data_IF_134551670556
#
_entry.id   IF_134551670556
#
_cell.length_a   1.000
_cell.length_b   1.000
_cell.length_c   1.000
_cell.angle_alpha   90.00
_cell.angle_beta   90.00
_cell.angle_gamma   90.00
#
_symmetry.space_group_name_H-M   'P 1'
#
loop_
_entity.id
_entity.type
_entity.pdbx_description
1 polymer ?
#
# COMPACT_ATOMS: atom_id res chain seq x y z
N UNK A 1 -26.05 -86.79 -12.75
CA UNK A 1 -24.35 -86.18 -13.24
C UNK A 1 -24.75 -84.75 -13.47
N UNK A 2 -24.80 -83.82 -12.58
CA UNK A 2 -24.84 -82.57 -12.70
C UNK A 2 -23.47 -81.68 -13.10
N UNK A 3 -23.49 -81.80 -14.30
CA UNK A 3 -22.09 -80.63 -14.58
C UNK A 3 -22.03 -79.21 -14.07
N UNK A 4 -21.56 -78.58 -13.11
CA UNK A 4 -21.29 -77.51 -12.24
C UNK A 4 -20.44 -76.42 -13.31
N UNK A 5 -21.22 -75.48 -14.44
CA UNK A 5 -20.53 -74.79 -14.98
C UNK A 5 -20.00 -73.86 -13.64
N UNK A 6 -18.74 -73.16 -13.69
CA UNK A 6 -17.75 -72.28 -13.25
C UNK A 6 -17.46 -71.13 -14.10
N UNK A 7 -18.00 -69.92 -13.79
CA UNK A 7 -18.33 -68.92 -14.43
C UNK A 7 -17.46 -68.14 -14.19
N UNK A 8 -15.72 -67.86 -14.85
CA UNK A 8 -14.89 -67.17 -14.06
C UNK A 8 -15.37 -65.75 -14.58
N UNK A 9 -15.61 -64.59 -13.58
CA UNK A 9 -15.57 -63.14 -13.47
C UNK A 9 -14.10 -62.25 -13.65
N UNK A 10 -13.66 -62.12 -14.97
CA UNK A 10 -12.83 -61.62 -15.09
C UNK A 10 -12.79 -59.96 -14.36
N UNK A 11 -12.67 -59.69 -13.45
CA UNK A 11 -12.48 -58.26 -13.15
C UNK A 11 -11.44 -57.35 -13.57
N UNK A 12 -11.98 -56.74 -14.69
CA UNK A 12 -11.03 -55.94 -15.16
C UNK A 12 -10.60 -54.57 -14.49
N UNK A 13 -9.32 -54.65 -13.24
CA UNK A 13 -9.15 -53.78 -12.57
C UNK A 13 -8.14 -52.60 -13.12
N UNK A 14 -8.89 -51.69 -13.70
CA UNK A 14 -8.51 -50.27 -14.61
C UNK A 14 -7.52 -49.67 -13.18
N UNK A 15 -6.32 -49.76 -12.96
CA UNK A 15 -5.36 -48.91 -11.85
C UNK A 15 -5.15 -47.61 -12.86
N UNK A 16 -6.10 -46.69 -13.06
CA UNK A 16 -5.80 -45.28 -13.25
C UNK A 16 -5.11 -44.81 -11.99
N UNK A 17 -3.20 -45.00 -12.55
CA UNK A 17 -2.08 -44.46 -11.96
C UNK A 17 -2.47 -42.77 -12.10
N UNK A 18 -3.00 -42.44 -11.09
CA UNK A 18 -3.09 -41.02 -11.15
C UNK A 18 -1.56 -40.83 -10.74
N UNK A 19 -0.48 -39.97 -11.48
CA UNK A 19 0.65 -39.24 -11.20
C UNK A 19 0.59 -38.32 -10.57
N UNK A 20 0.18 -38.30 -9.53
CA UNK A 20 0.38 -37.26 -8.57
C UNK A 20 1.54 -36.90 -8.51
N UNK A 21 1.68 -35.26 -9.79
CA UNK A 21 3.01 -34.65 -10.02
C UNK A 21 3.31 -34.26 -8.74
N UNK A 22 4.29 -34.81 -8.03
CA UNK A 22 4.81 -33.71 -7.04
C UNK A 22 5.17 -33.03 -7.59
N UNK A 23 4.41 -31.41 -7.14
CA UNK A 23 5.34 -29.97 -7.12
C UNK A 23 5.54 -29.37 -5.80
N UNK A 24 6.38 -30.44 -5.74
CA UNK A 24 7.55 -30.18 -4.76
C UNK A 24 8.69 -29.33 -5.93
N UNK A 25 8.69 -27.95 -5.77
CA UNK A 25 9.25 -27.34 -6.25
C UNK A 25 10.77 -27.24 -5.19
N UNK A 26 11.46 -28.16 -5.72
CA UNK A 26 12.85 -28.40 -5.24
C UNK A 26 13.57 -27.05 -4.70
N UNK A 27 13.27 -26.13 -5.47
CA UNK A 27 14.23 -25.13 -5.93
C UNK A 27 13.39 -24.06 -5.12
N UNK A 28 12.55 -23.95 -4.33
CA UNK A 28 12.22 -22.97 -3.28
C UNK A 28 13.04 -22.59 -1.95
N UNK A 29 14.38 -22.81 -2.09
CA UNK A 29 15.30 -22.09 -1.05
C UNK A 29 14.99 -20.30 -1.18
N UNK A 30 13.58 -20.61 -0.06
CA UNK A 30 13.80 -18.89 0.28
C UNK A 30 15.04 -18.41 1.12
N UNK A 31 15.62 -17.37 0.46
CA UNK A 31 16.93 -16.80 0.74
C UNK A 31 16.89 -15.40 0.60
N UNK A 32 16.42 -14.48 1.74
CA UNK A 32 16.64 -13.29 2.04
C UNK A 32 17.49 -12.95 0.93
N UNK A 33 17.06 -11.52 0.19
CA UNK A 33 18.23 -10.78 -0.58
C UNK A 33 19.50 -10.65 -0.45
N UNK A 34 20.56 -10.67 -0.36
CA UNK A 34 22.11 -9.96 0.24
C UNK A 34 21.60 -8.59 0.25
N UNK A 35 22.14 -7.76 1.40
CA UNK A 35 22.06 -6.27 1.40
C UNK A 35 22.71 -5.93 0.84
N UNK A 36 22.74 -4.81 -0.28
CA UNK A 36 23.00 -4.41 -1.73
C UNK A 36 24.07 -3.39 -0.56
N UNK A 37 25.25 -2.60 -1.24
CA UNK A 37 26.01 -2.26 -0.89
C UNK A 37 25.69 -0.60 -0.86
N UNK A 38 24.64 0.05 -1.44
CA UNK A 38 23.88 1.56 -1.44
C UNK A 38 22.58 0.99 -1.88
N UNK A 39 21.42 1.79 -1.46
CA UNK A 39 20.14 1.95 -2.21
C UNK A 39 20.51 3.60 -2.27
N UNK A 40 19.37 3.85 -3.95
CA UNK A 40 19.49 5.25 -4.39
C UNK A 40 18.22 5.34 -3.88
N UNK A 41 17.60 6.04 -3.03
CA UNK A 41 16.11 6.58 -2.62
C UNK A 41 16.12 8.41 -2.62
N UNK A 42 14.85 8.83 -3.69
CA UNK A 42 14.70 10.01 -3.72
C UNK A 42 16.18 11.32 -4.32
N UNK A 43 16.95 10.62 -4.91
CA UNK A 43 18.33 10.84 -5.12
C UNK A 43 19.15 11.00 -4.48
N UNK A 44 19.03 10.53 -3.38
CA UNK A 44 20.12 10.64 -2.12
C UNK A 44 20.36 8.99 -1.99
N UNK A 45 21.80 8.72 -1.79
CA UNK A 45 22.79 7.38 -1.54
C UNK A 45 22.34 7.27 -0.21
N UNK A 46 22.10 5.77 -0.01
CA UNK A 46 22.23 5.12 1.37
C UNK A 46 22.97 4.76 1.42
N UNK A 47 24.07 4.41 2.12
CA UNK A 47 25.31 3.07 2.21
C UNK A 47 25.49 2.50 3.07
N UNK A 48 25.46 1.42 3.16
CA UNK A 48 25.33 -0.06 4.04
C UNK A 48 26.75 -0.37 4.52
N UNK A 49 27.60 0.24 4.46
CA UNK A 49 29.18 0.02 5.04
C UNK A 49 29.47 -0.41 6.43
N UNK A 50 28.75 0.24 7.08
CA UNK A 50 28.48 0.29 8.88
C UNK A 50 27.49 -0.98 9.20
N UNK A 51 28.07 -1.56 9.89
CA UNK A 51 27.38 -2.65 10.41
C UNK A 51 25.96 -2.89 10.96
N UNK A 52 25.94 -1.90 11.50
CA UNK A 52 24.60 -1.38 11.67
C UNK A 52 23.53 -0.99 11.06
N UNK A 53 23.80 -0.30 9.80
CA UNK A 53 23.20 0.19 8.77
C UNK A 53 22.90 -1.50 8.18
N UNK A 54 23.73 -2.04 7.90
CA UNK A 54 23.84 -3.59 7.25
C UNK A 54 22.53 -4.28 8.14
N UNK A 55 22.74 -4.64 9.32
CA UNK A 55 22.15 -4.95 10.19
C UNK A 55 20.84 -4.95 10.19
N UNK A 56 20.45 -3.86 10.16
CA UNK A 56 19.36 -2.84 10.39
C UNK A 56 18.31 -3.12 8.62
N UNK A 57 19.06 -3.14 7.56
CA UNK A 57 19.05 -3.40 6.48
C UNK A 57 18.32 -4.77 6.31
N UNK A 58 19.55 -5.69 6.64
CA UNK A 58 19.15 -7.09 6.73
C UNK A 58 17.62 -7.49 7.13
N UNK A 59 17.89 -7.36 8.61
CA UNK A 59 16.69 -7.36 9.07
C UNK A 59 15.44 -6.83 8.47
N UNK A 60 14.92 -6.07 7.42
CA UNK A 60 13.65 -5.57 6.73
C UNK A 60 13.73 -6.18 5.16
N UNK A 61 15.15 -6.57 4.92
CA UNK A 61 14.80 -7.52 3.59
C UNK A 61 14.68 -8.93 3.95
N UNK A 62 14.58 -9.68 5.09
CA UNK A 62 14.19 -10.90 5.83
C UNK A 62 12.73 -10.38 5.87
N UNK A 63 12.30 -9.71 6.60
CA UNK A 63 10.65 -9.85 6.75
C UNK A 63 9.87 -9.10 6.01
N UNK A 64 10.12 -8.59 4.36
CA UNK A 64 9.75 -8.72 3.04
C UNK A 64 9.76 -10.12 2.68
N UNK A 65 10.83 -11.12 2.92
CA UNK A 65 11.06 -12.19 2.08
C UNK A 65 10.00 -13.16 2.64
N UNK A 66 9.68 -13.32 4.19
CA UNK A 66 8.81 -14.00 4.73
C UNK A 66 7.72 -13.58 5.18
N UNK A 67 6.90 -11.93 4.84
CA UNK A 67 5.68 -11.26 5.00
C UNK A 67 4.88 -11.72 3.40
N UNK A 68 4.58 -13.83 3.39
CA UNK A 68 4.02 -13.87 1.58
C UNK A 68 2.71 -13.17 1.68
N UNK A 69 1.96 -13.19 2.38
CA UNK A 69 0.53 -12.63 2.20
C UNK A 69 0.53 -10.89 2.05
N UNK A 70 1.15 -10.37 3.06
CA UNK A 70 0.97 -8.75 2.67
C UNK A 70 2.14 -8.40 1.85
N UNK A 71 3.38 -9.35 1.36
CA UNK A 71 4.00 -9.09 0.43
C UNK A 71 3.37 -9.10 -1.30
N UNK A 72 2.83 -10.55 -1.28
CA UNK A 72 1.82 -10.68 -2.69
C UNK A 72 1.22 -9.73 -2.73
N UNK A 73 0.29 -9.19 -1.47
CA UNK A 73 -0.80 -8.48 -2.08
C UNK A 73 -0.21 -7.04 -2.14
N UNK A 74 0.43 -6.57 -1.71
CA UNK A 74 1.34 -5.35 -2.01
C UNK A 74 1.65 -5.17 -3.52
N UNK A 75 2.37 -6.32 -4.34
CA UNK A 75 2.54 -6.28 -5.73
C UNK A 75 1.46 -6.09 -6.17
N UNK A 76 0.47 -7.12 -6.16
CA UNK A 76 -0.94 -7.22 -6.69
C UNK A 76 -1.77 -5.75 -6.66
N UNK A 77 -1.70 -5.15 -5.60
CA UNK A 77 -1.81 -3.73 -5.51
C UNK A 77 -1.62 -2.98 -6.54
N UNK A 78 -0.14 -3.00 -6.42
CA UNK A 78 1.33 -2.04 -6.80
C UNK A 78 0.58 -0.96 -8.30
N UNK A 79 -0.06 -1.97 -9.28
CA UNK A 79 -0.41 -1.78 -10.35
C UNK A 79 -1.84 -0.07 -10.06
N UNK A 80 -2.37 -0.78 -9.57
CA UNK A 80 -3.78 0.33 -9.63
C UNK A 80 -3.59 1.52 -8.70
N UNK A 81 -2.62 1.19 -8.00
CA UNK A 81 -2.55 2.77 -6.84
C UNK A 81 -1.15 3.36 -7.09
N UNK A 82 -0.49 2.67 -7.87
CA UNK A 82 0.93 3.31 -8.09
C UNK A 82 0.86 4.24 -9.05
N UNK A 83 -0.91 3.98 -10.19
CA UNK A 83 -1.19 4.84 -11.81
C UNK A 83 -1.86 6.25 -11.31
N UNK A 84 -2.28 6.09 -9.94
CA UNK A 84 -3.27 6.76 -9.01
C UNK A 84 -2.40 7.78 -8.65
N UNK A 85 -1.55 7.56 -7.80
CA UNK A 85 -0.40 8.03 -6.96
C UNK A 85 0.63 9.11 -7.70
N UNK A 86 1.07 8.35 -8.80
CA UNK A 86 2.44 8.69 -9.44
C UNK A 86 2.16 9.88 -9.99
N UNK A 87 0.92 10.33 -10.60
CA UNK A 87 0.60 11.67 -11.85
C UNK A 87 0.60 12.73 -10.01
N UNK A 88 -0.05 12.50 -9.48
CA UNK A 88 -0.02 13.63 -8.17
C UNK A 88 1.54 13.99 -7.64
N UNK A 89 1.86 12.74 -6.62
CA UNK A 89 3.79 13.24 -6.68
C UNK A 89 4.36 14.15 -7.93
N UNK A 90 4.21 13.86 -9.01
CA UNK A 90 4.90 14.53 -9.69
C UNK A 90 4.82 15.61 -9.91
N UNK A 91 2.84 16.05 -10.25
CA UNK A 91 2.57 17.53 -10.23
C UNK A 91 2.53 18.33 -8.95
N UNK A 92 2.93 17.71 -7.44
CA UNK A 92 3.39 18.62 -6.28
C UNK A 92 4.90 18.47 -6.71
N UNK A 93 5.63 18.34 -7.66
CA UNK A 93 7.25 17.93 -7.61
C UNK A 93 7.69 17.08 -6.36
N UNK A 94 6.81 16.05 -5.56
CA UNK A 94 7.51 14.83 -5.10
C UNK A 94 8.70 13.94 -5.49
N UNK A 95 9.77 13.43 -5.36
CA UNK A 95 10.34 12.45 -6.06
C UNK A 95 9.40 10.84 -5.78
N UNK A 96 9.37 10.29 -6.89
CA UNK A 96 8.92 9.31 -6.94
C UNK A 96 8.47 7.96 -5.68
N UNK A 97 9.95 7.80 -5.41
CA UNK A 97 10.07 6.96 -4.52
C UNK A 97 9.37 7.03 -3.30
N UNK A 98 8.79 7.95 -3.11
CA UNK A 98 8.22 8.25 -1.32
C UNK A 98 6.64 7.78 -1.84
N UNK A 99 6.27 6.92 -2.83
CA UNK A 99 5.20 6.09 -2.78
C UNK A 99 5.70 5.07 -2.25
N UNK A 100 7.09 4.69 -2.24
CA UNK A 100 7.04 3.69 -1.26
C UNK A 100 6.67 3.08 0.17
N UNK A 101 6.82 4.66 1.01
CA UNK A 101 6.49 5.18 2.19
C UNK A 101 4.55 4.53 2.09
N UNK A 102 4.43 5.45 1.07
CA UNK A 102 2.81 4.91 1.26
C UNK A 102 2.15 3.22 1.00
N UNK A 103 3.25 2.74 0.39
CA UNK A 103 3.21 1.13 0.66
C UNK A 103 3.11 0.77 1.40
N UNK A 104 4.18 0.96 2.77
CA UNK A 104 4.50 0.56 3.92
C UNK A 104 3.25 0.63 5.32
N UNK A 105 3.11 2.01 4.87
CA UNK A 105 1.72 2.68 6.03
C UNK A 105 0.71 1.87 5.77
N UNK A 106 0.02 1.45 4.71
CA UNK A 106 -1.22 0.87 4.36
C UNK A 106 -1.44 -1.16 3.67
N UNK A 107 -0.01 -1.59 3.46
CA UNK A 107 0.26 -2.56 2.63
C UNK A 107 -0.90 -2.15 1.21
N UNK A 108 -0.72 -0.83 1.07
CA UNK A 108 -1.80 -0.54 -0.43
C UNK A 108 -3.13 -1.19 -0.23
N UNK A 109 -3.60 -0.67 0.54
CA UNK A 109 -4.85 -1.33 1.44
C UNK A 109 -5.80 0.00 1.14
N UNK A 110 -6.86 0.56 0.37
CA UNK A 110 -7.20 2.01 0.56
C UNK A 110 -8.43 2.18 1.81
N UNK A 111 -8.70 0.77 2.23
CA UNK A 111 -10.09 0.34 4.04
C UNK A 111 -8.77 0.23 5.04
N UNK A 112 -7.81 0.74 4.77
CA UNK A 112 -6.74 0.64 5.91
C UNK A 112 -7.18 1.29 6.98
N UNK A 113 -6.85 1.30 8.65
CA UNK A 113 -7.39 1.82 9.78
C UNK A 113 -6.79 1.24 10.70
N UNK A 114 -5.77 1.89 11.57
CA UNK A 114 -4.60 1.59 12.54
C UNK A 114 -5.54 1.58 13.78
N UNK A 115 -5.16 0.90 14.63
CA UNK A 115 -5.63 0.86 16.29
C UNK A 115 -5.23 2.42 16.78
N UNK A 116 -4.39 3.33 16.25
CA UNK A 116 -4.39 4.49 16.49
C UNK A 116 -5.14 5.60 15.81
N UNK A 117 -6.28 5.09 15.08
CA UNK A 117 -7.09 5.69 13.75
C UNK A 117 -6.60 6.42 12.64
N UNK A 118 -5.57 6.31 12.40
CA UNK A 118 -5.14 6.98 11.35
C UNK A 118 -5.68 5.77 10.00
N UNK A 119 -6.07 6.15 8.83
CA UNK A 119 -6.84 5.69 8.15
C UNK A 119 -6.66 6.25 6.50
N UNK A 120 -6.41 5.06 5.48
CA UNK A 120 -6.12 5.65 4.03
C UNK A 120 -5.37 4.86 3.37
N UNK A 121 -4.58 5.15 2.52
CA UNK A 121 -3.09 4.62 2.13
C UNK A 121 -2.36 5.56 2.32
N UNK A 122 -2.33 6.67 3.11
CA UNK A 122 -1.17 7.44 3.89
C UNK A 122 -1.28 7.19 5.35
N UNK A 123 -2.42 6.59 5.46
CA UNK A 123 -2.20 6.49 7.13
C UNK A 123 -2.33 7.71 7.91
N UNK A 124 -2.91 8.91 7.28
CA UNK A 124 -2.95 10.10 8.03
C UNK A 124 -4.15 10.21 9.58
N UNK A 125 -3.97 10.52 10.23
CA UNK A 125 -4.34 10.61 11.60
C UNK A 125 -6.00 11.99 11.77
N UNK A 126 -7.07 11.87 12.51
CA UNK A 126 -7.83 12.82 12.09
C UNK A 126 -7.39 14.00 12.40
N UNK A 127 -6.20 14.16 13.23
CA UNK A 127 -5.85 15.52 13.66
C UNK A 127 -5.06 15.86 12.57
N UNK A 128 -4.17 15.18 11.59
CA UNK A 128 -2.80 16.08 10.38
C UNK A 128 -4.15 16.22 9.36
N UNK A 129 -5.07 14.89 8.85
CA UNK A 129 -6.10 15.23 7.81
C UNK A 129 -6.60 16.79 7.96
N UNK A 130 -7.22 16.87 8.92
CA UNK A 130 -7.50 18.18 8.92
C UNK A 130 -6.88 19.88 9.26
N UNK A 131 -5.87 19.39 9.90
CA UNK A 131 -4.52 20.18 10.31
C UNK A 131 -4.19 21.00 7.93
N UNK A 132 -4.09 19.59 7.43
CA UNK A 132 -4.17 20.15 5.79
C UNK A 132 -5.56 20.17 5.22
N UNK A 133 -6.56 20.26 5.83
CA UNK A 133 -7.85 20.87 4.98
C UNK A 133 -8.55 19.57 4.47
N UNK A 134 -8.34 18.53 5.05
CA UNK A 134 -9.34 17.13 4.83
C UNK A 134 -10.78 17.42 5.20
N UNK A 135 -11.37 16.92 4.93
CA UNK A 135 -12.70 16.97 5.77
C UNK A 135 -13.35 15.30 6.32
N UNK A 136 -13.57 15.53 7.41
CA UNK A 136 -13.49 14.45 8.32
C UNK A 136 -14.54 14.24 9.18
N UNK A 137 -15.83 13.89 8.92
CA UNK A 137 -16.96 14.30 9.52
C UNK A 137 -17.41 12.62 9.52
N UNK A 138 -18.94 12.25 10.18
CA UNK A 138 -19.64 10.94 9.79
C UNK A 138 -20.54 10.60 8.86
N UNK A 139 -20.20 11.59 7.61
CA UNK A 139 -20.72 11.40 6.19
C UNK A 139 -19.69 11.42 5.41
N UNK A 140 -18.27 12.11 5.63
CA UNK A 140 -17.37 12.37 4.49
C UNK A 140 -15.80 11.85 5.49
N UNK A 141 -15.33 11.29 4.83
CA UNK A 141 -13.81 10.69 5.23
C UNK A 141 -13.05 11.18 4.55
N UNK A 142 -12.24 12.05 3.96
CA UNK A 142 -11.21 12.73 2.76
C UNK A 142 -10.31 11.83 2.91
N UNK A 143 -9.51 11.28 3.99
CA UNK A 143 -8.16 10.73 4.43
C UNK A 143 -8.53 9.09 3.46
N UNK A 144 -10.04 8.84 2.93
CA UNK A 144 -10.11 7.35 2.16
C UNK A 144 -10.07 7.83 0.80
N UNK A 145 -10.27 9.28 0.20
CA UNK A 145 -10.36 9.82 -0.89
C UNK A 145 -8.58 9.81 -1.78
N UNK A 146 -8.25 8.54 -2.24
CA UNK A 146 -7.07 8.81 -2.69
C UNK A 146 -6.41 10.00 -3.23
N UNK A 147 -7.26 11.16 -4.76
CA UNK A 147 -6.14 12.36 -4.74
C UNK A 147 -6.44 13.04 -3.84
N UNK A 148 -7.18 13.41 -2.80
CA UNK A 148 -7.02 14.21 -1.05
C UNK A 148 -5.91 14.52 -0.87
N UNK A 149 -5.84 12.81 -0.62
CA UNK A 149 -5.32 12.59 1.39
C UNK A 149 -3.15 12.42 0.35
N UNK A 150 -3.49 11.79 -0.87
CA UNK A 150 -2.08 11.97 -2.26
C UNK A 150 -1.70 13.79 -1.96
N UNK A 151 -2.61 14.34 -2.24
CA UNK A 151 -2.31 15.97 -2.60
C UNK A 151 -1.82 16.30 -1.10
N UNK A 152 -2.42 15.21 0.28
CA UNK A 152 -1.77 16.06 1.77
C UNK A 152 -1.00 15.78 1.97
N UNK A 153 -0.32 14.03 1.04
CA UNK A 153 0.98 13.63 1.64
C UNK A 153 1.85 14.22 1.02
N UNK A 154 1.72 14.99 -0.19
CA UNK A 154 2.94 15.75 -0.62
C UNK A 154 2.75 17.01 -0.09
N UNK A 155 1.92 17.71 0.79
CA UNK A 155 2.18 18.54 1.04
C UNK A 155 3.15 18.94 2.50
N UNK A 156 2.54 17.70 3.04
CA UNK A 156 2.98 17.65 4.30
C UNK A 156 4.71 17.29 3.98
N UNK A 157 5.42 16.31 3.20
CA UNK A 157 6.56 15.82 2.67
C UNK A 157 7.65 16.80 2.42
N UNK A 158 6.83 18.02 1.76
CA UNK A 158 7.34 19.32 0.83
C UNK A 158 8.02 19.83 2.25
N UNK A 159 7.06 20.25 3.03
CA UNK A 159 7.35 21.29 4.25
C UNK A 159 7.82 20.38 5.22
N UNK A 160 8.02 18.99 5.25
CA UNK A 160 9.21 18.02 6.13
C UNK A 160 10.57 18.20 5.50
N UNK A 161 10.47 18.27 4.23
CA UNK A 161 12.34 18.16 3.58
C UNK A 161 12.43 20.06 3.04
N UNK A 162 12.03 20.44 3.74
CA UNK A 162 12.15 22.15 3.42
C UNK A 162 12.84 22.38 4.49
N UNK A 163 12.07 21.62 6.13
CA UNK A 163 13.03 21.99 7.41
C UNK A 163 14.23 20.39 7.37
N UNK A 164 14.43 19.49 6.71
CA UNK A 164 15.62 18.62 7.28
C UNK A 164 16.20 18.52 5.80
N UNK A 165 15.59 18.63 5.01
CA UNK A 165 16.93 18.94 3.55
C UNK A 165 17.32 17.06 2.94
N UNK A 166 16.78 15.98 3.99
CA UNK A 166 17.10 14.57 3.69
C UNK A 166 16.07 13.93 4.27
N UNK A 167 15.96 12.83 2.32
CA UNK A 167 14.28 12.14 2.79
C UNK A 167 14.29 11.15 3.48
N UNK A 168 15.97 10.81 4.69
CA UNK A 168 15.52 9.68 5.16
C UNK A 168 14.70 10.31 6.68
N UNK A 169 15.21 11.27 7.01
CA UNK A 169 14.72 11.93 8.41
C UNK A 169 13.77 13.01 7.92
N UNK A 170 13.23 12.98 6.58
CA UNK A 170 11.78 13.19 6.39
C UNK A 170 10.89 11.84 6.90
N UNK A 171 11.19 10.49 6.17
CA UNK A 171 10.39 9.40 6.67
C UNK A 171 10.46 8.75 7.89
N UNK A 172 11.46 9.20 8.61
CA UNK A 172 11.49 9.32 9.83
C UNK A 172 10.58 9.95 10.73
N UNK A 173 10.36 11.21 10.24
CA UNK A 173 9.39 12.12 11.06
C UNK A 173 8.16 12.09 10.57
N UNK A 174 7.54 11.31 8.88
CA UNK A 174 6.31 10.74 8.68
C UNK A 174 5.64 9.86 9.90
N UNK A 175 6.74 8.94 10.32
CA UNK A 175 5.99 8.10 12.01
C UNK A 175 6.30 8.68 12.59
N UNK A 176 7.28 9.35 13.16
CA UNK A 176 7.17 9.68 14.85
C UNK A 176 6.82 11.09 14.53
N UNK A 177 6.30 11.80 13.68
CA UNK A 177 6.17 13.28 13.69
C UNK A 177 7.70 13.93 13.93
N UNK A 178 7.42 15.54 12.72
CA UNK A 178 8.24 16.17 13.08
C UNK A 178 9.00 16.69 14.17
N UNK A 179 8.51 17.23 15.60
CA UNK A 179 8.64 17.56 16.47
C UNK A 179 9.19 16.04 17.54
N UNK A 180 8.64 15.62 17.64
CA UNK A 180 10.26 14.68 17.61
C UNK A 180 11.46 14.19 17.60
N UNK A 181 11.28 13.97 15.98
CA UNK A 181 12.53 14.14 14.79
C UNK A 181 13.50 15.40 15.40
N UNK A 182 12.81 16.40 14.94
CA UNK A 182 13.55 18.09 15.41
C UNK A 182 14.53 17.63 17.04
N UNK A 183 13.70 17.21 17.91
CA UNK A 183 14.07 17.52 19.61
C UNK A 183 15.36 16.61 19.51
N UNK A 184 15.24 14.98 18.67
CA UNK A 184 16.21 14.02 19.03
C UNK A 184 17.54 14.62 18.00
N UNK A 185 17.32 15.10 16.84
CA UNK A 185 18.51 15.77 16.29
C UNK A 185 18.93 16.79 16.93
N UNK A 186 18.69 17.29 17.89
CA UNK A 186 19.03 18.99 18.67
C UNK A 186 19.90 17.69 19.97
N UNK A 187 18.77 17.28 20.48
CA UNK A 187 19.67 16.21 21.63
C UNK A 187 20.47 15.42 21.42
N UNK A 188 21.05 15.14 20.47
CA UNK A 188 21.92 13.85 20.04
C UNK A 188 22.96 14.29 18.98
N UNK A 189 22.59 15.88 18.73
CA UNK A 189 23.77 16.81 17.74
C UNK A 189 23.60 16.12 16.00
N UNK A 190 22.80 15.41 16.17
CA UNK A 190 23.13 15.05 14.52
C UNK A 190 22.41 15.20 12.97
N UNK A 191 22.56 15.20 12.51
CA UNK A 191 22.36 16.18 11.07
C UNK A 191 20.90 15.03 10.14
N UNK A 192 20.70 13.65 10.31
CA UNK A 192 20.40 12.87 9.55
C UNK A 192 19.57 12.04 10.66
N UNK A 193 18.65 11.69 10.58
CA UNK A 193 17.92 10.23 11.35
C UNK A 193 18.66 8.82 11.38
N UNK A 194 19.18 8.83 9.86
CA UNK A 194 19.75 7.57 10.08
C UNK A 194 20.81 7.25 11.32
N UNK A 195 21.45 8.30 11.77
CA UNK A 195 21.98 8.28 12.60
C UNK A 195 21.84 9.18 14.70
N UNK A 196 20.53 8.75 14.64
CA UNK A 196 19.65 8.76 15.61
C UNK A 196 19.37 7.61 15.73
N UNK A 197 19.59 7.50 17.69
CA UNK A 197 19.37 6.42 18.51
C UNK A 197 17.55 6.91 18.66
N UNK A 198 16.90 6.34 17.66
CA UNK A 198 15.41 5.70 17.73
C UNK A 198 14.58 4.66 18.41
N UNK A 199 12.59 4.81 18.96
CA UNK A 199 12.41 3.71 19.00
C UNK A 199 12.42 2.94 17.92
N UNK A 200 12.44 1.59 18.30
CA UNK A 200 12.58 0.73 17.67
C UNK A 200 11.73 0.93 15.80
N UNK A 201 10.54 1.08 16.58
CA UNK A 201 9.34 0.95 15.18
C UNK A 201 9.86 2.24 14.31
N UNK A 202 10.01 3.08 14.55
CA UNK A 202 10.71 4.21 13.74
C UNK A 202 12.49 4.30 13.38
N UNK A 203 13.13 3.80 13.74
CA UNK A 203 14.73 2.98 13.37
C UNK A 203 14.49 1.86 12.24
N UNK A 204 13.27 1.13 12.82
CA UNK A 204 12.79 0.02 11.18
C UNK A 204 12.30 0.96 10.28
N UNK A 205 11.32 1.55 10.55
CA UNK A 205 10.35 2.29 9.33
C UNK A 205 11.27 3.01 8.07
N UNK A 206 12.88 3.60 8.37
CA UNK A 206 13.30 3.94 7.21
C UNK A 206 13.95 3.15 6.29
N UNK A 207 14.16 2.06 7.17
CA UNK A 207 14.34 0.46 5.95
C UNK A 207 13.55 -0.55 5.98
N UNK A 208 12.66 -0.04 6.53
CA UNK A 208 11.34 -0.45 5.54
C UNK A 208 10.93 0.40 4.67
N UNK A 209 11.32 1.14 4.02
CA UNK A 209 10.60 2.07 3.01
C UNK A 209 12.11 2.22 1.61
N UNK A 210 13.04 1.71 2.05
CA UNK A 210 14.48 1.28 0.96
C UNK A 210 14.37 -0.01 0.83
N UNK A 211 13.83 -0.98 1.85
CA UNK A 211 13.49 -2.26 1.14
C UNK A 211 12.14 -2.27 0.25
N UNK A 212 10.92 -1.69 0.86
CA UNK A 212 9.77 -1.57 -0.36
C UNK A 212 10.36 -1.42 -1.52
N UNK A 213 11.31 -0.26 -2.01
CA UNK A 213 11.74 0.59 -3.42
C UNK A 213 12.66 -0.82 -3.57
N UNK A 214 13.25 -1.62 -3.52
CA UNK A 214 13.95 -2.49 -3.91
C UNK A 214 12.97 -4.01 -4.12
N UNK A 215 12.45 -3.87 -3.37
CA UNK A 215 10.97 -5.03 -3.05
C UNK A 215 10.08 -4.81 -4.70
N UNK A 216 9.65 -3.71 -5.15
CA UNK A 216 8.63 -3.12 -5.91
C UNK A 216 9.77 -3.30 -7.08
N UNK A 217 10.75 -2.90 -7.40
CA UNK A 217 11.36 -2.47 -8.16
C UNK A 217 11.92 -4.24 -8.73
N UNK A 218 12.46 -5.17 -7.52
CA UNK A 218 13.15 -5.90 -8.08
C UNK A 218 12.33 -7.59 -7.15
N UNK A 219 10.93 -7.44 -7.12
CA UNK A 219 10.19 -8.72 -6.56
C UNK A 219 11.20 -10.10 -6.44
N UNK A 220 11.56 -10.57 -7.52
CA UNK A 220 12.25 -11.74 -7.48
C UNK A 220 13.34 -12.01 -6.73
N UNK A 221 13.99 -11.34 -6.35
CA UNK A 221 15.34 -11.04 -5.19
C UNK A 221 14.54 -11.59 -4.21
N UNK A 222 12.79 -11.19 -3.40
CA UNK A 222 12.72 -11.62 -2.51
C UNK A 222 11.95 -13.01 -3.17
N UNK A 223 12.14 -13.76 -3.70
CA UNK A 223 11.63 -15.00 -4.20
C UNK A 223 10.02 -14.62 -5.08
N UNK A 224 9.25 -13.58 -5.14
CA UNK A 224 8.48 -13.44 -5.78
C UNK A 224 8.53 -12.77 -7.28
N UNK A 225 7.37 -14.08 -7.70
CA UNK A 225 7.40 -13.42 -9.29
C UNK A 225 5.85 -13.87 -9.62
N UNK A 226 4.83 -12.18 -9.93
CA UNK A 226 3.82 -11.70 -10.48
C UNK A 226 3.66 -11.11 -11.59
N UNK A 227 3.00 -11.95 -12.36
CA UNK A 227 2.60 -11.33 -14.02
C UNK A 227 2.33 -10.08 -13.72
N UNK A 228 1.95 -9.59 -14.64
CA UNK A 228 1.08 -8.27 -15.07
C UNK A 228 -0.05 -8.45 -15.20
N UNK A 229 -0.31 -9.09 -15.73
CA UNK A 229 -2.22 -9.58 -15.54
C UNK A 229 -2.27 -9.95 -14.30
N UNK A 230 -1.62 -10.70 -13.51
CA UNK A 230 -1.99 -11.06 -11.76
C UNK A 230 -2.44 -10.36 -11.17
N UNK A 231 -1.74 -8.98 -11.26
CA UNK A 231 -1.91 -7.23 -10.88
C UNK A 231 -3.30 -7.25 -11.33
N UNK A 232 -3.50 -6.21 -9.83
CA UNK A 232 -5.24 -5.45 -9.83
C UNK A 232 -5.08 -4.32 -10.74
N UNK A 233 -5.44 -3.95 -12.03
CA UNK A 233 -5.27 -3.15 -12.95
C UNK A 233 -6.17 -1.83 -12.55
N UNK A 234 -5.59 -0.50 -13.10
CA UNK A 234 -6.29 0.55 -12.88
C UNK A 234 -7.23 0.74 -13.51
N UNK A 235 -8.89 1.03 -13.55
CA UNK A 235 -9.78 1.51 -14.22
C UNK A 235 -10.13 2.82 -14.23
N UNK A 236 -9.82 3.78 -15.35
CA UNK A 236 -10.03 5.11 -15.18
C UNK A 236 -11.49 5.46 -14.82
N UNK A 237 -12.19 6.69 -14.07
CA UNK A 237 -13.88 6.54 -14.09
C UNK A 237 -14.18 6.40 -15.25
N UNK A 238 -15.70 5.98 -15.42
CA UNK A 238 -16.33 6.18 -16.41
C UNK A 238 -16.89 8.04 -16.76
N UNK A 239 -16.86 8.43 -15.48
CA UNK A 239 -17.37 9.56 -15.31
C UNK A 239 -16.93 10.07 -13.80
N UNK A 240 -16.95 11.55 -13.84
CA UNK A 240 -17.11 12.16 -12.09
C UNK A 240 -18.37 12.96 -12.28
N UNK A 241 -19.32 13.27 -11.54
CA UNK A 241 -20.15 13.64 -10.98
C UNK A 241 -20.11 15.26 -10.20
N UNK A 242 -19.72 15.94 -10.61
CA UNK A 242 -20.06 17.39 -9.26
C UNK A 242 -21.47 17.41 -8.77
N UNK A 243 -20.89 17.33 -7.29
CA UNK A 243 -22.25 17.73 -6.64
C UNK A 243 -21.78 18.61 -5.52
N UNK A 244 -23.12 19.62 -5.01
CA UNK A 244 -23.13 20.48 -4.54
C UNK A 244 -23.92 20.64 -3.55
N UNK A 245 -25.18 20.12 -3.68
CA UNK A 245 -26.41 19.23 -2.63
C UNK A 245 -26.41 18.22 -1.97
N UNK A 246 -27.27 18.12 -1.29
CA UNK A 246 -27.63 17.31 -0.69
C UNK A 246 -27.95 15.81 -1.74
N UNK A 247 -27.30 14.05 -1.31
CA UNK A 247 -27.71 13.09 -2.00
C UNK A 247 -29.02 12.68 -0.64
N UNK A 248 -30.21 12.20 -0.83
CA UNK A 248 -30.98 12.07 0.34
C UNK A 248 -30.73 10.33 0.18
N UNK A 249 -30.06 9.71 -1.03
CA UNK A 249 -29.88 8.16 -1.62
C UNK A 249 -28.86 7.88 -2.28
N UNK A 250 -27.71 7.24 -1.73
CA UNK A 250 -26.53 6.83 -2.66
C UNK A 250 -27.01 5.69 -2.83
N UNK A 251 -27.94 5.05 -2.80
CA UNK A 251 -28.51 3.87 -3.88
C UNK A 251 -29.10 4.37 -4.90
N UNK A 252 -30.09 5.46 -4.90
CA UNK A 252 -30.68 5.69 -5.91
C UNK A 252 -29.97 6.83 -6.86
N UNK A 253 -29.12 7.43 -6.55
CA UNK A 253 -27.77 8.13 -7.36
C UNK A 253 -26.79 7.19 -7.82
N UNK A 254 -26.54 6.00 -7.33
CA UNK A 254 -25.75 4.69 -8.31
C UNK A 254 -26.93 4.47 -8.95
N UNK A 255 -28.00 3.74 -8.78
CA UNK A 255 -28.62 2.86 -10.17
C UNK A 255 -28.95 4.36 -10.94
N UNK A 256 -28.77 5.73 -10.92
CA UNK A 256 -29.42 6.68 -12.29
C UNK A 256 -28.03 6.93 -12.91
N UNK A 257 -26.69 7.20 -11.99
CA UNK A 257 -25.82 6.82 -12.88
C UNK A 257 -25.24 5.40 -13.75
N UNK A 258 -25.89 4.59 -13.28
CA UNK A 258 -25.66 2.99 -14.19
C UNK A 258 -24.64 2.00 -13.67
N UNK A 259 -24.26 2.35 -12.16
CA UNK A 259 -23.59 1.31 -11.07
C UNK A 259 -24.53 1.21 -10.18
N UNK A 260 -23.63 -0.12 -9.75
CA UNK A 260 -24.23 -0.51 -7.84
C UNK A 260 -23.95 0.26 -7.08
N UNK A 261 -24.79 0.27 -5.94
CA UNK A 261 -24.86 0.56 -4.64
C UNK A 261 -22.87 0.59 -4.11
N UNK A 262 -22.80 -0.83 -4.21
CA UNK A 262 -21.03 -1.31 -4.17
C UNK A 262 -20.25 -0.83 -4.95
N UNK A 263 -20.49 -0.34 -5.81
CA UNK A 263 -19.07 -0.21 -7.19
C UNK A 263 -19.26 1.34 -6.34
N UNK A 264 -20.64 1.52 -6.85
CA UNK A 264 -20.02 3.15 -5.96
C UNK A 264 -19.58 4.00 -4.64
N UNK A 265 -20.09 3.02 -4.01
CA UNK A 265 -19.26 2.92 -2.41
C UNK A 265 -17.55 2.37 -2.48
N UNK A 266 -17.07 1.69 -3.33
CA UNK A 266 -15.64 1.08 -3.56
C UNK A 266 -15.10 2.31 -4.47
N UNK A 267 -15.33 2.83 -5.20
CA UNK A 267 -14.78 3.94 -5.94
C UNK A 267 -15.11 5.10 -5.28
N UNK A 268 -15.62 5.53 -4.24
CA UNK A 268 -16.15 6.87 -3.19
C UNK A 268 -15.57 5.97 -1.70
N UNK A 269 -14.73 5.60 -1.35
CA UNK A 269 -14.43 4.98 0.04
C UNK A 269 -14.54 5.90 1.50
N UNK A 270 -14.55 7.45 0.75
CA UNK A 270 -14.55 8.48 1.22
C UNK A 270 -15.88 9.08 2.23
N UNK A 271 -17.07 8.20 0.92
CA UNK A 271 -18.51 8.70 1.24
C UNK A 271 -18.64 7.25 2.44
N UNK A 272 -18.82 8.14 3.43
CA UNK A 272 -19.12 6.67 4.96
C UNK A 272 -20.64 6.69 5.10
N UNK A 273 -21.51 7.48 4.57
CA UNK A 273 -22.69 7.10 5.26
C UNK A 273 -23.52 6.95 3.80
N UNK A 274 -24.87 6.30 3.84
CA UNK A 274 -25.73 5.47 3.04
C UNK A 274 -26.37 6.97 1.87
N UNK A 275 -26.14 8.25 2.67
CA UNK A 275 -26.65 10.01 2.06
C UNK A 275 -25.81 10.79 2.23
N UNK A 276 -25.94 11.70 1.90
CA UNK A 276 -24.73 12.67 1.90
C UNK A 276 -24.94 13.63 2.03
N UNK A 277 -25.52 14.58 3.49
CA UNK A 277 -26.80 15.52 3.85
C UNK A 277 -25.93 17.15 3.27
N UNK A 278 -24.50 16.86 3.50
CA UNK A 278 -23.81 18.26 3.01
C UNK A 278 -24.15 19.51 3.40
N UNK A 279 -24.37 19.35 5.02
CA UNK A 279 -24.25 20.45 5.33
C UNK A 279 -23.64 21.52 5.53
N UNK A 280 -22.40 21.42 5.02
CA UNK A 280 -21.78 22.92 4.91
C UNK A 280 -21.44 23.29 3.63
N UNK A 281 -22.03 22.69 2.61
CA UNK A 281 -22.62 23.07 0.94
C UNK A 281 -21.15 23.14 -0.16
N UNK A 282 -20.30 21.91 0.85
CA UNK A 282 -19.10 21.53 0.00
C UNK A 282 -19.43 20.82 -1.08
N UNK A 283 -18.54 20.98 -2.29
CA UNK A 283 -18.44 20.68 -3.29
C UNK A 283 -17.67 19.72 -3.72
N UNK A 284 -18.29 18.23 -3.93
CA UNK A 284 -17.73 17.28 -3.89
C UNK A 284 -17.61 16.73 -5.53
N UNK A 285 -16.55 15.61 -5.37
CA UNK A 285 -17.07 14.77 -7.15
C UNK A 285 -16.74 13.53 -6.69
N UNK A 286 -17.89 13.22 -7.61
CA UNK A 286 -17.95 11.50 -7.11
C UNK A 286 -18.01 10.67 -8.24
N UNK A 287 -17.08 9.81 -7.91
CA UNK A 287 -16.17 9.00 -9.26
C UNK A 287 -17.65 7.85 -9.71
N UNK A 288 -17.84 7.79 -10.79
CA UNK A 288 -19.00 6.69 -11.62
C UNK A 288 -17.92 5.65 -12.04
N UNK A 289 -17.36 4.68 -11.58
CA UNK A 289 -16.40 3.44 -11.99
C UNK A 289 -16.92 3.00 -13.28
N UNK A 290 -16.33 2.81 -14.19
CA UNK A 290 -16.21 1.91 -15.24
C UNK A 290 -16.85 0.66 -14.96
N UNK A 291 -17.83 0.03 -16.23
CA UNK A 291 -18.44 -1.39 -16.29
C UNK A 291 -17.66 -2.39 -16.17
N UNK A 292 -16.20 -2.21 -15.91
CA UNK A 292 -15.02 -3.53 -16.23
C UNK A 292 -14.73 -4.18 -15.06
#
# INVERSE_FOLDING_TARGET
MRKIAATVLLVFACAFSIKAQNYVNEDLQFQSPKVPRYVVFAGDTVRFDRSDLYERMDRELIAFTYSHTNSLLMLKRSERYFRQVEPILKQYGIPDDLKYLMAIESNLSPKALSTAGAAGLWQFTKTTGREFGLVIDNEVDERYNIEKETAVACQFLKRAYAKYGDWMTVAASYNAGQGGISRRLADQKQKSAMDLLLLEETSRYMFRVLTAKLFFEKPELFGFKVDQFEKYPYYPPKNRVTVSGPIESLVDFAEKNGCSYYQLKEANLWLRDSKLVNKAGKTYEIIIPSDK
#
